data_IF_195555479022
#
_entry.id   IF_195555479022
#
_cell.length_a   1.000
_cell.length_b   1.000
_cell.length_c   1.000
_cell.angle_alpha   90.00
_cell.angle_beta   90.00
_cell.angle_gamma   90.00
#
_symmetry.space_group_name_H-M   'P 1'
#
loop_
_entity.id
_entity.type
_entity.pdbx_description
1 polymer ?
#
# COMPACT_ATOMS: atom_id res chain seq x y z
N UNK A 1 3.74 -15.21 -4.84
CA UNK A 1 3.33 -14.94 -5.77
C UNK A 1 4.14 -16.18 -6.45
N UNK A 2 4.01 -17.54 -6.53
CA UNK A 2 4.12 -18.75 -6.51
C UNK A 2 3.34 -18.92 -8.12
N UNK A 3 2.51 -18.78 -8.65
CA UNK A 3 1.32 -19.14 -9.91
C UNK A 3 1.98 -18.62 -10.93
N UNK A 4 2.36 -17.13 -11.10
CA UNK A 4 2.66 -16.73 -11.95
C UNK A 4 4.06 -16.82 -12.89
N UNK A 5 3.54 -16.73 -14.70
CA UNK A 5 4.70 -17.54 -15.45
C UNK A 5 5.81 -16.77 -14.92
N UNK A 6 7.31 -17.81 -15.09
CA UNK A 6 8.59 -17.22 -15.20
C UNK A 6 8.73 -16.00 -15.70
N UNK A 7 8.60 -15.90 -16.82
CA UNK A 7 9.36 -14.51 -17.53
C UNK A 7 8.36 -13.39 -16.58
N UNK A 8 7.16 -13.52 -15.94
CA UNK A 8 6.28 -12.50 -15.33
C UNK A 8 7.10 -12.13 -13.97
N UNK A 9 7.77 -13.22 -13.04
CA UNK A 9 8.37 -13.39 -11.77
C UNK A 9 9.85 -12.62 -12.40
N UNK A 10 10.69 -12.96 -13.39
CA UNK A 10 11.67 -12.22 -13.42
C UNK A 10 12.12 -10.94 -13.80
N UNK A 11 11.03 -10.47 -14.54
CA UNK A 11 10.76 -8.89 -14.85
C UNK A 11 10.54 -8.28 -13.56
N UNK A 12 10.24 -8.80 -12.68
CA UNK A 12 9.31 -7.94 -11.10
C UNK A 12 10.60 -8.50 -9.97
N UNK A 13 11.19 -9.47 -10.35
CA UNK A 13 12.17 -9.54 -9.08
C UNK A 13 13.43 -8.53 -9.33
N UNK A 14 13.74 -8.02 -7.95
CA UNK A 14 14.22 -7.36 -7.61
C UNK A 14 13.82 -5.46 -7.85
N UNK A 15 13.00 -5.45 -7.72
CA UNK A 15 12.58 -3.93 -7.58
C UNK A 15 11.80 -3.78 -6.58
N UNK A 16 12.30 -2.68 -6.01
CA UNK A 16 11.79 -1.95 -4.43
C UNK A 16 9.92 -1.97 -4.50
N UNK A 17 9.28 -2.30 -2.83
CA UNK A 17 7.88 -2.53 -3.61
C UNK A 17 7.05 -1.51 -4.02
N UNK A 18 7.75 -0.04 -3.43
CA UNK A 18 7.12 1.06 -4.45
C UNK A 18 7.44 0.90 -6.06
N UNK A 19 8.21 1.01 -6.37
CA UNK A 19 8.72 1.11 -8.34
C UNK A 19 8.21 -0.28 -8.60
N UNK A 20 7.76 -1.21 -7.70
CA UNK A 20 6.85 -2.30 -8.41
C UNK A 20 5.62 -1.91 -8.63
N UNK A 21 4.86 -1.59 -7.30
CA UNK A 21 3.31 -1.28 -7.57
C UNK A 21 3.02 -0.26 -8.67
N UNK A 22 4.19 0.71 -8.28
CA UNK A 22 3.57 1.70 -9.28
C UNK A 22 4.21 1.44 -10.94
N UNK A 23 5.06 0.41 -11.24
CA UNK A 23 4.82 -0.04 -12.62
C UNK A 23 3.69 -1.18 -13.24
N UNK A 24 3.50 -2.34 -11.96
CA UNK A 24 1.90 -2.77 -12.15
C UNK A 24 0.93 -1.80 -12.17
N UNK A 25 0.73 -0.62 -11.70
CA UNK A 25 -0.24 -0.14 -11.85
C UNK A 25 -0.48 0.20 -13.29
N UNK A 26 0.94 1.09 -13.64
CA UNK A 26 0.89 1.82 -14.79
C UNK A 26 0.88 0.70 -16.50
N UNK A 27 0.72 -0.89 -15.63
CA UNK A 27 0.77 -1.86 -17.10
C UNK A 27 -0.16 -1.82 -17.71
N UNK A 28 -0.13 -1.83 -19.03
CA UNK A 28 -1.42 -2.31 -20.09
C UNK A 28 -1.42 -3.65 -20.57
N UNK A 29 -1.88 -4.19 -19.84
CA UNK A 29 -2.27 -6.32 -20.41
C UNK A 29 -3.18 -5.87 -21.37
N UNK A 30 -2.98 -7.09 -22.53
CA UNK A 30 -3.72 -7.08 -23.36
C UNK A 30 -5.09 -7.62 -22.92
N UNK A 31 -6.38 -7.53 -23.78
CA UNK A 31 -7.70 -7.96 -23.18
C UNK A 31 -8.48 -9.63 -23.53
N UNK A 32 -7.52 -10.61 -23.86
CA UNK A 32 -7.35 -11.76 -23.94
C UNK A 32 -7.10 -12.18 -22.72
N UNK A 33 -7.60 -12.36 -21.59
CA UNK A 33 -7.80 -13.33 -20.41
C UNK A 33 -7.60 -14.83 -20.85
N UNK A 34 -7.29 -15.57 -22.17
CA UNK A 34 -7.23 -16.89 -22.19
C UNK A 34 -5.95 -17.02 -21.96
N UNK A 35 -5.10 -16.23 -22.46
CA UNK A 35 -3.58 -16.50 -22.21
C UNK A 35 -3.41 -15.78 -20.54
N UNK A 36 -3.05 -17.01 -19.91
CA UNK A 36 -2.78 -17.17 -18.17
C UNK A 36 -1.48 -15.88 -18.11
N UNK A 37 -1.01 -15.40 -19.05
CA UNK A 37 0.11 -14.15 -18.52
C UNK A 37 -0.62 -13.11 -18.61
N UNK A 38 -1.49 -12.42 -19.47
CA UNK A 38 -2.19 -11.57 -19.75
C UNK A 38 -3.52 -11.74 -18.10
N UNK A 39 -3.88 -12.65 -18.38
CA UNK A 39 -4.83 -12.66 -16.54
C UNK A 39 -3.96 -12.35 -15.36
N UNK A 40 -2.98 -13.09 -15.36
CA UNK A 40 -1.75 -12.41 -14.43
C UNK A 40 -1.70 -11.45 -14.02
N UNK A 41 -1.04 -10.72 -15.38
CA UNK A 41 -0.96 -9.18 -15.35
C UNK A 41 -1.91 -8.23 -15.16
N UNK A 42 -3.27 -8.91 -15.53
CA UNK A 42 -4.28 -7.98 -15.16
C UNK A 42 -4.69 -8.07 -13.99
N UNK A 43 -4.32 -9.27 -12.82
CA UNK A 43 -4.58 -9.16 -11.68
C UNK A 43 -3.88 -8.65 -10.80
N UNK A 44 -2.60 -8.73 -11.36
CA UNK A 44 -1.19 -8.09 -10.41
C UNK A 44 -1.57 -6.42 -10.47
N UNK A 45 -2.23 -5.75 -11.60
CA UNK A 45 -2.61 -4.22 -11.99
C UNK A 45 -3.63 -3.77 -10.91
N UNK A 46 -5.03 -4.87 -10.91
CA UNK A 46 -6.02 -4.51 -10.21
C UNK A 46 -5.50 -4.38 -8.84
N UNK A 47 -4.77 -5.21 -8.52
CA UNK A 47 -4.29 -5.58 -6.97
C UNK A 47 -2.85 -4.04 -6.51
N UNK A 48 -2.32 -4.08 -7.40
CA UNK A 48 -1.50 -2.65 -7.15
C UNK A 48 -2.67 -1.29 -7.15
N UNK A 49 -3.56 -1.17 -7.89
CA UNK A 49 -4.07 0.08 -7.71
C UNK A 49 -4.73 0.11 -7.10
N UNK A 50 -5.46 -1.00 -6.23
CA UNK A 50 -6.28 -1.10 -4.77
C UNK A 50 -5.39 -0.79 -4.08
N UNK A 51 -4.16 -1.04 -3.58
CA UNK A 51 -3.04 -0.99 -2.90
C UNK A 51 -2.90 0.48 -3.14
N UNK A 52 -2.24 1.44 -3.97
CA UNK A 52 -2.80 3.09 -3.86
C UNK A 52 -3.44 3.30 -3.60
N UNK A 53 -4.68 3.10 -3.78
CA UNK A 53 -6.04 3.67 -3.34
C UNK A 53 -6.10 3.77 -1.67
N UNK A 54 -5.87 2.55 -1.01
CA UNK A 54 -6.09 2.12 0.39
C UNK A 54 -4.56 2.70 1.21
N UNK A 55 -3.78 2.80 0.45
CA UNK A 55 -2.34 3.71 1.13
C UNK A 55 -2.61 5.31 0.73
N UNK A 56 -3.32 5.85 -0.21
CA UNK A 56 -3.76 7.40 0.05
C UNK A 56 -4.77 7.05 0.95
N UNK A 57 -5.97 6.24 0.62
CA UNK A 57 -7.10 6.86 2.34
C UNK A 57 -6.41 6.96 3.96
N UNK A 58 -5.27 5.76 3.77
CA UNK A 58 -4.79 5.65 5.06
C UNK A 58 -4.03 6.90 5.15
N UNK A 59 -3.47 7.91 4.44
CA UNK A 59 -2.33 9.20 4.79
C UNK A 59 -3.73 10.19 4.73
N UNK A 60 -4.68 10.25 4.15
CA UNK A 60 -5.58 11.01 4.56
C UNK A 60 -6.21 10.50 5.67
N UNK A 61 -6.04 9.68 6.30
CA UNK A 61 -6.85 9.26 8.09
C UNK A 61 -5.79 9.64 8.80
N UNK A 62 -4.39 9.57 8.75
CA UNK A 62 -3.09 9.86 9.57
C UNK A 62 -3.24 11.60 9.58
N UNK A 63 -4.10 11.67 8.75
CA UNK A 63 -3.29 13.44 8.32
C UNK A 63 -4.65 13.73 8.87
N UNK A 64 -6.09 13.67 9.21
CA UNK A 64 -7.23 14.00 9.90
C UNK A 64 -6.70 13.62 11.57
N UNK A 65 -6.27 12.64 11.64
CA UNK A 65 -5.69 11.76 12.94
C UNK A 65 -4.97 12.56 13.87
N UNK A 66 -3.84 13.06 13.53
CA UNK A 66 -2.82 13.87 13.53
C UNK A 66 -2.80 15.22 14.65
N UNK A 67 -3.92 16.15 13.96
CA UNK A 67 -4.34 17.68 15.02
C UNK A 67 -5.12 17.19 15.92
N UNK A 68 -5.89 15.74 15.89
CA UNK A 68 -6.72 15.02 17.13
C UNK A 68 -5.84 14.51 18.15
N UNK A 69 -4.98 13.49 17.61
CA UNK A 69 -4.16 13.25 18.85
C UNK A 69 -3.37 14.45 19.16
N UNK A 70 -2.31 15.27 18.51
CA UNK A 70 -1.50 16.61 19.05
C UNK A 70 -2.07 17.25 20.18
N UNK A 71 -3.42 17.40 20.20
CA UNK A 71 -4.41 18.56 21.11
C UNK A 71 -4.77 17.46 22.12
N UNK A 72 -5.30 16.08 22.12
CA UNK A 72 -5.32 15.04 22.76
C UNK A 72 -4.37 14.75 23.94
N UNK A 73 -3.38 14.58 23.09
CA UNK A 73 -2.22 13.74 23.99
C UNK A 73 -0.81 14.54 23.68
N UNK A 74 -0.55 15.68 23.65
CA UNK A 74 1.02 16.87 23.25
C UNK A 74 2.08 16.03 23.55
N UNK A 75 1.77 15.53 25.35
CA UNK A 75 2.81 14.86 25.55
C UNK A 75 3.57 13.49 25.16
N UNK A 76 2.68 12.60 25.09
CA UNK A 76 2.66 11.63 24.08
C UNK A 76 3.28 11.36 22.79
N UNK A 77 2.98 12.38 22.10
CA UNK A 77 2.99 12.54 20.33
C UNK A 77 4.68 12.84 20.40
N UNK A 78 5.47 13.84 21.72
CA UNK A 78 6.52 14.14 22.38
C UNK A 78 7.44 13.00 22.59
N UNK A 79 7.14 12.14 22.85
CA UNK A 79 7.89 11.07 22.97
C UNK A 79 8.89 10.14 21.55
N UNK A 80 9.77 10.18 21.82
CA UNK A 80 10.80 9.25 20.55
C UNK A 80 10.10 8.00 20.32
N UNK A 81 9.81 7.96 18.94
CA UNK A 81 8.81 6.97 18.52
C UNK A 81 7.22 6.57 18.79
N UNK A 82 6.65 7.70 19.20
CA UNK A 82 5.21 7.98 19.28
C UNK A 82 4.88 8.06 18.27
N UNK A 83 4.68 7.51 17.30
CA UNK A 83 3.43 8.31 16.12
C UNK A 83 2.36 8.81 16.41
N UNK A 84 1.51 9.71 15.38
CA UNK A 84 -0.01 9.66 15.50
C UNK A 84 -0.70 8.79 15.83
N UNK A 85 -0.55 7.03 15.00
CA UNK A 85 -1.27 6.13 15.00
C UNK A 85 -1.05 5.68 16.60
N UNK A 86 0.39 5.69 17.38
CA UNK A 86 0.47 5.21 17.99
C UNK A 86 -0.21 5.58 19.31
N UNK A 87 -0.27 6.88 19.77
CA UNK A 87 -0.62 7.82 20.52
C UNK A 87 -2.32 7.57 20.29
N UNK A 88 -2.30 7.57 18.99
CA UNK A 88 -3.94 7.23 18.96
C UNK A 88 -4.94 6.10 19.70
N UNK A 89 -4.20 5.00 19.75
CA UNK A 89 -3.87 3.60 19.69
C UNK A 89 -4.02 3.56 21.58
N UNK A 90 -2.89 4.39 21.82
CA UNK A 90 -2.74 4.58 23.40
C UNK A 90 -4.09 5.23 24.01
N UNK A 91 -4.55 6.29 23.66
CA UNK A 91 -5.64 6.99 23.89
C UNK A 91 -7.26 6.00 23.77
N UNK A 92 -7.21 5.06 23.18
CA UNK A 92 -8.47 4.26 22.70
C UNK A 92 -8.41 3.69 23.77
N UNK A 93 -7.12 2.75 24.15
CA UNK A 93 -7.01 1.12 25.41
C UNK A 93 -6.48 1.83 26.59
N UNK A 94 -6.74 3.02 27.04
CA UNK A 94 -6.60 3.67 28.42
C UNK A 94 -7.98 3.55 29.31
#
# INVERSE_FOLDING_TARGET
MVTAPSALRDKLRGLPTGLLIDTLARTRPAADLTDPACAAKTALRRLARRYQALQQEIKEADADLAPLVTRAAPSLVALPGVGTETAGQLLITA
#
